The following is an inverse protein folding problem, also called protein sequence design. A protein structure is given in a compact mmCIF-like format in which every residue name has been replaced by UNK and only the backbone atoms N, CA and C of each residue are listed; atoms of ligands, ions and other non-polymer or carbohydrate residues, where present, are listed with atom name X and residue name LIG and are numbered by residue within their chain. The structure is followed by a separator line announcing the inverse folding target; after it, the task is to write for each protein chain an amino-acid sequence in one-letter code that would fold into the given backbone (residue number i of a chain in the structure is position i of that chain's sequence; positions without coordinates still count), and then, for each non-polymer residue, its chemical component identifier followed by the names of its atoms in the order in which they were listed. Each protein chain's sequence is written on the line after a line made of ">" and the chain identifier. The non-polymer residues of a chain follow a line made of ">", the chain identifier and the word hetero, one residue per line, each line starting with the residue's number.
data_IF_598410480461
#
_entry.id   IF_598410480461
#
_cell.length_a   1.000
_cell.length_b   1.000
_cell.length_c   1.000
_cell.angle_alpha   90.00
_cell.angle_beta   90.00
_cell.angle_gamma   90.00
#
_symmetry.space_group_name_H-M   'P 1'
#
loop_
_entity.id
_entity.type
_entity.pdbx_description
1 polymer ?
#
# COMPACT_ATOMS: atom_id res chain seq x y z
N UNK A 1 -50.40 25.53 -14.23
CA UNK A 1 -51.13 24.69 -14.97
C UNK A 1 -51.30 23.11 -14.30
N UNK A 2 -52.59 22.42 -14.33
CA UNK A 2 -52.69 21.25 -13.81
C UNK A 2 -52.73 20.13 -15.09
N UNK A 3 -52.62 18.58 -14.63
CA UNK A 3 -53.07 17.85 -15.71
C UNK A 3 -51.62 16.50 -14.82
N UNK A 4 -51.95 15.50 -13.77
CA UNK A 4 -53.26 14.43 -13.54
C UNK A 4 -53.34 13.78 -15.07
N UNK A 5 -53.58 12.24 -15.12
CA UNK A 5 -53.29 11.39 -14.61
C UNK A 5 -53.13 10.14 -15.67
N UNK A 6 -52.52 8.80 -15.24
CA UNK A 6 -53.20 7.09 -15.28
C UNK A 6 -52.16 6.24 -15.51
N UNK A 7 -52.97 5.37 -14.57
CA UNK A 7 -52.27 4.07 -13.96
C UNK A 7 -52.16 2.70 -15.46
N UNK A 8 -51.51 1.53 -14.90
CA UNK A 8 -51.30 0.42 -15.42
C UNK A 8 -50.52 -0.31 -14.64
N UNK A 9 -51.58 -1.18 -13.68
CA UNK A 9 -50.60 -2.13 -12.80
C UNK A 9 -50.65 -3.65 -13.58
N UNK A 10 -49.61 -4.17 -13.26
CA UNK A 10 -49.56 -5.70 -13.59
C UNK A 10 -48.94 -6.21 -12.24
N UNK A 11 -50.42 -7.03 -11.40
CA UNK A 11 -50.01 -8.26 -10.65
C UNK A 11 -49.78 -9.50 -11.38
N UNK A 12 -48.65 -10.08 -10.98
CA UNK A 12 -47.64 -11.33 -11.17
C UNK A 12 -47.85 -11.75 -9.85
N UNK A 13 -48.63 -12.75 -9.60
CA UNK A 13 -49.40 -13.68 -8.21
C UNK A 13 -48.28 -15.43 -8.44
N UNK A 14 -47.53 -15.52 -7.53
CA UNK A 14 -46.97 -17.12 -7.60
C UNK A 14 -47.42 -17.32 -6.24
N UNK A 15 -47.85 -18.19 -5.77
CA UNK A 15 -48.22 -18.88 -4.61
C UNK A 15 -46.66 -19.72 -4.55
N UNK A 16 -46.02 -20.37 -3.54
CA UNK A 16 -46.40 -20.41 -2.50
C UNK A 16 -46.69 -21.72 -2.41
N UNK A 17 -45.55 -22.42 -1.69
CA UNK A 17 -44.95 -24.04 -0.95
C UNK A 17 -44.33 -23.78 -0.08
N UNK A 18 -44.68 -23.68 1.52
CA UNK A 18 -43.54 -23.62 2.88
C UNK A 18 -43.66 -25.31 2.50
N UNK A 19 -42.63 -26.30 3.30
CA UNK A 19 -42.72 -27.15 4.38
C UNK A 19 -41.44 -27.17 5.29
N UNK A 20 -41.91 -26.74 6.57
CA UNK A 20 -40.28 -26.83 7.93
C UNK A 20 -40.32 -28.20 7.93
N UNK A 21 -39.41 -28.56 8.34
CA UNK A 21 -38.75 -29.31 9.68
C UNK A 21 -37.81 -30.78 9.08
N UNK A 22 -36.45 -30.40 9.70
CA UNK A 22 -35.50 -31.47 9.93
C UNK A 22 -35.99 -33.22 9.45
N UNK A 23 -35.37 -33.97 9.19
CA UNK A 23 -34.32 -34.34 9.57
C UNK A 23 -33.22 -35.55 8.52
N UNK A 24 -32.07 -35.39 9.50
CA UNK A 24 -31.17 -36.74 9.29
C UNK A 24 -31.31 -37.70 8.42
N UNK A 25 -30.15 -37.62 6.97
CA UNK A 25 -29.12 -38.70 6.65
C UNK A 25 -27.66 -38.40 6.64
N UNK A 26 -27.00 -38.53 6.96
CA UNK A 26 -26.48 -40.11 7.28
C UNK A 26 -25.23 -40.29 6.20
N UNK A 27 -23.86 -39.86 6.08
CA UNK A 27 -22.60 -39.97 5.60
C UNK A 27 -21.93 -39.80 7.06
N UNK A 28 -21.58 -41.14 7.26
CA UNK A 28 -20.71 -41.57 9.04
C UNK A 28 -19.19 -41.30 7.89
N UNK A 29 -18.31 -40.19 8.36
CA UNK A 29 -16.65 -40.61 8.56
C UNK A 29 -16.49 -41.82 9.66
N UNK A 30 -15.46 -41.98 9.26
CA UNK A 30 -14.74 -42.86 10.55
C UNK A 30 -14.53 -41.96 11.59
N UNK A 31 -14.52 -41.75 12.98
CA UNK A 31 -14.32 -41.13 13.98
C UNK A 31 -12.53 -41.46 14.20
N UNK A 32 -12.16 -39.98 14.16
CA UNK A 32 -11.26 -39.59 14.76
C UNK A 32 -11.08 -39.72 15.96
N UNK A 33 -10.45 -40.31 17.45
CA UNK A 33 -11.07 -40.29 18.62
C UNK A 33 -10.03 -38.68 19.29
N UNK A 34 -10.55 -38.25 20.43
CA UNK A 34 -10.71 -37.42 21.04
C UNK A 34 -9.20 -37.10 21.70
N UNK A 35 -7.94 -35.64 21.67
CA UNK A 35 -6.41 -35.32 21.99
C UNK A 35 -5.94 -34.39 21.81
N UNK A 36 -6.72 -33.26 22.52
CA UNK A 36 -6.31 -32.13 22.71
C UNK A 36 -6.73 -30.73 21.59
N UNK A 37 -7.09 -29.65 21.93
CA UNK A 37 -7.60 -28.76 21.22
C UNK A 37 -6.37 -27.96 20.60
N UNK A 38 -6.57 -28.18 19.01
CA UNK A 38 -6.12 -27.45 18.48
C UNK A 38 -6.60 -26.20 18.22
N UNK A 39 -5.63 -25.18 18.24
CA UNK A 39 -6.13 -23.57 18.20
C UNK A 39 -6.48 -23.03 17.01
N UNK A 40 -7.60 -22.97 16.93
CA UNK A 40 -8.42 -22.35 15.28
C UNK A 40 -7.51 -21.46 14.58
N UNK A 41 -7.18 -22.48 13.58
CA UNK A 41 -6.16 -21.64 12.29
C UNK A 41 -7.01 -20.48 11.91
N UNK A 42 -6.54 -19.81 12.23
CA UNK A 42 -6.73 -18.30 11.33
C UNK A 42 -6.68 -18.27 9.84
N UNK A 43 -7.59 -17.81 9.31
CA UNK A 43 -8.17 -17.93 8.25
C UNK A 43 -6.71 -17.02 7.58
N UNK A 44 -6.02 -17.01 7.19
CA UNK A 44 -4.81 -16.12 6.88
C UNK A 44 -5.90 -15.43 5.59
N UNK A 45 -5.84 -13.99 5.98
CA UNK A 45 -6.69 -12.90 4.56
C UNK A 45 -5.12 -13.45 3.80
N UNK A 46 -5.56 -13.86 2.64
CA UNK A 46 -4.79 -13.36 1.15
C UNK A 46 -4.94 -11.79 1.10
N UNK A 47 -4.89 -10.99 1.66
CA UNK A 47 -5.03 -9.82 1.06
C UNK A 47 -3.92 -8.82 2.38
N UNK A 48 -3.35 -9.67 3.04
CA UNK A 48 -2.72 -9.51 4.20
C UNK A 48 -1.07 -9.28 3.46
N UNK A 49 -0.82 -8.62 2.69
CA UNK A 49 0.51 -8.81 2.17
C UNK A 49 1.33 -7.27 2.79
N UNK A 50 2.44 -7.43 3.72
CA UNK A 50 3.72 -7.40 3.03
C UNK A 50 4.80 -7.51 3.76
N UNK A 51 5.90 -7.81 3.85
CA UNK A 51 7.33 -7.59 4.12
C UNK A 51 7.71 -6.32 4.06
N UNK A 52 8.95 -5.18 4.23
CA UNK A 52 9.58 -4.32 4.05
C UNK A 52 9.74 -4.29 2.64
N UNK A 53 8.49 -3.61 1.81
CA UNK A 53 8.47 -3.25 0.45
C UNK A 53 9.25 -2.35 0.01
N UNK A 54 10.24 -2.24 -1.68
CA UNK A 54 11.55 -1.19 -1.92
C UNK A 54 10.43 -0.89 -3.46
N UNK A 55 10.84 -0.01 -3.28
CA UNK A 55 10.66 0.92 -4.87
C UNK A 55 11.43 1.59 -5.24
N UNK A 56 11.96 1.80 -6.25
CA UNK A 56 13.34 2.69 -6.99
C UNK A 56 12.74 3.63 -8.34
N UNK A 57 13.15 4.74 -8.35
CA UNK A 57 13.41 5.53 -9.28
C UNK A 57 13.86 4.87 -10.80
N UNK A 58 13.56 5.08 -11.62
CA UNK A 58 13.49 4.78 -13.21
C UNK A 58 15.05 4.76 -13.41
N UNK A 59 16.06 5.30 -12.66
CA UNK A 59 17.31 5.15 -13.16
C UNK A 59 17.92 4.28 -12.34
N UNK A 60 17.65 3.36 -11.33
CA UNK A 60 17.86 2.37 -10.80
C UNK A 60 18.35 1.35 -12.13
N UNK A 61 17.39 0.70 -12.91
CA UNK A 61 18.08 0.00 -14.34
C UNK A 61 19.49 0.22 -14.76
N UNK A 62 19.51 1.17 -14.53
CA UNK A 62 21.15 1.83 -14.90
C UNK A 62 21.99 2.25 -14.09
N UNK A 63 21.57 1.94 -12.35
CA UNK A 63 22.60 1.78 -11.35
C UNK A 63 24.72 1.41 -11.68
N UNK A 64 24.23 0.08 -12.34
CA UNK A 64 25.85 -0.45 -12.54
C UNK A 64 26.32 0.77 -13.65
N UNK A 65 25.98 1.30 -14.13
CA UNK A 65 26.86 2.64 -15.35
C UNK A 65 26.90 3.72 -14.46
N UNK A 66 26.73 3.91 -12.69
CA UNK A 66 26.56 4.99 -12.05
C UNK A 66 25.46 5.96 -12.06
N UNK A 67 24.94 5.67 -12.79
CA UNK A 67 23.48 6.85 -12.64
C UNK A 67 23.04 7.10 -10.98
N UNK A 68 22.53 8.20 -11.06
CA UNK A 68 21.51 8.35 -9.64
C UNK A 68 20.52 8.00 -9.80
N UNK A 69 20.18 7.42 -8.68
CA UNK A 69 19.09 7.09 -8.29
C UNK A 69 18.41 7.48 -6.95
N UNK A 70 17.06 7.27 -6.42
CA UNK A 70 16.12 7.12 -5.18
C UNK A 70 15.35 6.12 -4.85
N UNK A 71 16.26 5.52 -4.24
CA UNK A 71 15.00 4.90 -3.15
C UNK A 71 13.88 4.66 -2.51
N UNK A 72 13.02 4.28 -2.16
CA UNK A 72 11.75 4.36 -1.33
C UNK A 72 11.74 2.88 -0.95
N UNK A 73 11.92 2.98 0.45
CA UNK A 73 11.70 1.11 1.49
C UNK A 73 10.59 2.09 2.38
N UNK A 74 9.48 0.62 2.37
CA UNK A 74 7.99 0.69 3.54
C UNK A 74 8.07 0.02 3.95
N UNK A 75 8.37 0.43 5.75
CA UNK A 75 8.14 -0.81 6.46
C UNK A 75 6.46 -0.48 6.84
N UNK A 76 5.90 -1.74 7.10
CA UNK A 76 4.60 -1.50 7.72
C UNK A 76 4.77 -1.50 9.44
N UNK A 77 3.80 -0.44 9.54
CA UNK A 77 3.14 -0.59 11.46
C UNK A 77 2.24 -0.73 11.90
N UNK A 78 1.43 -1.16 11.11
CA UNK A 78 -0.19 -1.68 11.59
C UNK A 78 -1.19 -1.05 10.49
N UNK A 79 -2.43 -1.42 10.33
CA UNK A 79 -3.24 -1.05 9.79
C UNK A 79 -3.22 -0.20 9.04
N UNK A 80 -3.07 0.68 9.93
CA UNK A 80 -3.53 2.59 9.17
C UNK A 80 -2.34 3.27 9.09
N UNK A 81 -0.63 2.61 9.58
CA UNK A 81 0.32 3.16 9.73
C UNK A 81 1.29 2.39 9.14
N UNK A 82 2.21 3.36 8.54
CA UNK A 82 3.55 2.94 7.70
C UNK A 82 5.11 3.62 8.18
N UNK A 83 5.92 3.25 8.17
CA UNK A 83 6.93 4.10 7.73
C UNK A 83 7.78 3.63 6.77
N UNK A 84 7.67 5.08 5.88
CA UNK A 84 8.77 5.51 4.33
C UNK A 84 10.11 6.22 5.10
N UNK A 85 10.91 5.50 4.23
CA UNK A 85 12.19 5.84 3.97
C UNK A 85 12.54 5.94 2.80
N UNK A 86 13.30 7.17 2.08
CA UNK A 86 13.84 7.85 1.22
C UNK A 86 15.14 8.05 0.93
N UNK A 87 15.73 7.35 0.40
CA UNK A 87 17.17 7.43 0.49
C UNK A 87 17.42 7.62 -1.42
N UNK A 88 18.39 8.84 -1.58
CA UNK A 88 19.33 8.20 -2.76
C UNK A 88 20.76 7.72 -2.47
N UNK A 89 21.11 7.01 -3.64
CA UNK A 89 22.87 6.46 -3.97
C UNK A 89 23.69 7.20 -3.30
N UNK A 90 24.65 6.61 -2.44
CA UNK A 90 25.55 7.17 -1.79
C UNK A 90 27.40 6.61 -2.28
N UNK A 91 27.11 5.25 -2.81
CA UNK A 91 28.30 4.39 -3.14
C UNK A 91 29.07 5.37 -3.89
N UNK A 92 28.69 6.12 -4.78
CA UNK A 92 29.43 6.69 -6.35
C UNK A 92 29.65 7.89 -6.03
N UNK A 93 28.57 8.78 -5.48
CA UNK A 93 28.24 10.16 -5.06
C UNK A 93 27.68 10.92 -4.26
N UNK A 94 27.74 11.67 -3.42
CA UNK A 94 27.33 12.33 -2.43
C UNK A 94 25.45 12.07 -2.23
N UNK A 95 25.07 11.42 -1.41
CA UNK A 95 23.64 11.43 -1.39
C UNK A 95 23.07 12.64 -1.50
N UNK A 96 22.03 12.49 -2.56
CA UNK A 96 21.33 14.16 -2.59
C UNK A 96 19.66 14.35 -1.71
N UNK A 97 19.15 13.03 -1.53
CA UNK A 97 18.08 12.92 -1.11
C UNK A 97 17.89 12.22 0.49
N UNK A 98 17.10 12.32 0.79
CA UNK A 98 17.11 11.69 2.12
C UNK A 98 15.50 12.20 3.06
N UNK A 99 14.56 11.35 3.62
CA UNK A 99 13.49 11.25 4.39
C UNK A 99 13.44 10.66 4.83
N UNK A 100 12.99 10.22 6.21
CA UNK A 100 12.51 9.70 7.29
C UNK A 100 11.14 10.40 7.73
N UNK A 101 9.82 9.20 7.48
CA UNK A 101 8.44 9.94 7.52
C UNK A 101 7.42 8.57 8.70
N UNK A 102 6.61 8.86 9.21
CA UNK A 102 5.20 7.84 9.68
C UNK A 102 4.46 8.61 8.43
N UNK A 103 3.83 7.78 8.03
CA UNK A 103 2.32 7.82 7.09
C UNK A 103 1.39 7.26 7.66
N UNK A 104 0.08 8.05 7.33
CA UNK A 104 -0.75 7.97 7.86
C UNK A 104 -2.09 7.33 6.91
N UNK A 105 -2.62 5.93 6.96
CA UNK A 105 -3.70 5.57 6.41
C UNK A 105 -5.05 6.60 6.23
N UNK A 106 -5.27 7.28 4.71
CA UNK A 106 -6.48 8.33 4.40
C UNK A 106 -7.58 7.43 3.99
N UNK A 107 -7.19 6.82 2.88
CA UNK A 107 -7.98 6.02 2.14
C UNK A 107 -7.41 4.57 1.32
N UNK A 108 -7.94 3.77 1.10
CA UNK A 108 -7.27 2.52 0.32
C UNK A 108 -6.29 3.20 -0.77
N UNK A 109 -5.43 2.41 -0.65
CA UNK A 109 -3.54 2.78 -1.14
C UNK A 109 -3.68 3.78 -1.07
N UNK A 110 -4.16 4.72 -0.25
CA UNK A 110 -3.15 6.03 0.16
C UNK A 110 -2.95 6.70 1.65
N UNK A 111 -1.94 6.50 1.76
CA UNK A 111 -1.26 7.57 2.70
C UNK A 111 -0.06 8.72 2.94
N UNK A 112 -0.59 9.67 4.08
CA UNK A 112 -0.28 10.73 4.27
C UNK A 112 0.97 11.01 5.29
N UNK A 113 1.70 12.30 5.27
CA UNK A 113 2.39 12.93 6.09
C UNK A 113 2.49 13.95 6.25
N UNK A 114 1.91 14.50 7.37
CA UNK A 114 1.62 15.80 7.85
C UNK A 114 3.41 16.71 7.72
N UNK A 115 3.80 17.44 6.93
CA UNK A 115 4.73 18.43 7.29
C UNK A 115 4.04 19.44 7.96
N UNK A 116 5.22 20.21 8.06
CA UNK A 116 5.19 21.75 8.84
C UNK A 116 4.14 22.77 8.02
N UNK A 117 4.36 22.77 6.73
CA UNK A 117 3.45 23.41 5.94
C UNK A 117 2.55 22.77 4.61
N UNK A 118 2.13 21.56 5.23
CA UNK A 118 1.44 20.74 4.03
C UNK A 118 1.39 19.56 4.54
N UNK A 119 1.14 19.02 3.10
CA UNK A 119 1.62 16.93 3.52
C UNK A 119 2.03 16.18 2.10
N UNK A 120 2.85 15.59 2.19
CA UNK A 120 3.28 14.46 1.20
C UNK A 120 1.75 13.53 1.17
N UNK A 121 1.41 12.91 0.29
CA UNK A 121 0.60 12.25 -0.19
C UNK A 121 1.37 10.77 -1.20
N UNK A 122 1.18 9.68 -0.49
CA UNK A 122 1.61 8.05 -0.79
C UNK A 122 0.14 7.83 -1.86
N UNK A 123 0.18 7.30 -2.89
CA UNK A 123 -0.88 6.86 -3.71
C UNK A 123 -0.04 5.16 -4.33
N UNK A 124 -0.39 4.20 -3.76
CA UNK A 124 0.09 2.60 -4.18
C UNK A 124 -0.99 2.28 -4.99
N UNK A 125 -0.08 1.87 -6.34
CA UNK A 125 -0.89 0.94 -6.87
C UNK A 125 0.47 -0.61 -6.65
N UNK A 126 -0.80 -1.38 -7.78
CA UNK A 126 -0.12 -2.69 -8.11
C UNK A 126 1.81 -2.90 -7.78
N UNK A 127 2.30 -2.29 -8.57
CA UNK A 127 3.67 -2.35 -8.60
C UNK A 127 4.42 -1.26 -8.33
N UNK A 128 3.74 -0.07 -8.38
CA UNK A 128 3.91 1.74 -8.25
C UNK A 128 3.44 2.16 -6.96
N UNK A 129 4.31 3.09 -6.31
CA UNK A 129 4.24 4.24 -5.43
C UNK A 129 4.70 5.46 -6.16
N UNK A 130 3.20 6.89 -5.86
CA UNK A 130 3.67 7.54 -6.83
C UNK A 130 3.53 9.04 -5.46
N UNK A 131 4.75 9.91 -5.64
CA UNK A 131 4.84 10.89 -4.04
C UNK A 131 4.89 11.65 -4.52
N UNK A 132 3.97 12.65 -4.36
CA UNK A 132 3.49 14.17 -4.46
C UNK A 132 3.08 14.86 -3.65
N UNK A 133 3.10 16.60 -3.64
CA UNK A 133 2.61 17.38 -2.45
C UNK A 133 1.66 17.10 -2.20
N UNK A 134 0.33 17.44 -1.44
CA UNK A 134 -1.04 17.76 -1.07
C UNK A 134 -1.12 18.98 -1.90
N UNK A 135 -2.38 19.46 -2.40
CA UNK A 135 -2.95 20.32 -2.78
C UNK A 135 -3.03 21.46 -1.70
N UNK A 136 -2.48 22.78 -1.84
CA UNK A 136 -1.80 23.65 -1.03
C UNK A 136 -0.69 23.68 -0.22
N UNK A 137 -0.16 22.64 -0.58
CA UNK A 137 1.15 22.55 0.02
C UNK A 137 2.57 23.71 -0.35
N UNK A 138 2.98 24.12 -0.06
CA UNK A 138 3.92 25.28 -1.04
C UNK A 138 5.11 24.40 -1.84
N UNK A 139 4.87 25.17 -3.35
CA UNK A 139 5.55 24.48 -4.30
C UNK A 139 7.14 24.97 -3.45
N UNK A 140 8.13 23.69 -4.06
CA UNK A 140 9.20 23.12 -3.12
C UNK A 140 9.20 22.37 -2.47
N UNK A 141 7.75 22.66 -1.58
CA UNK A 141 8.15 21.47 0.12
C UNK A 141 8.94 19.96 -0.57
N UNK A 142 9.32 19.62 -1.43
CA UNK A 142 9.32 18.04 -1.66
C UNK A 142 10.79 18.04 -2.17
N UNK A 143 10.90 19.20 -2.57
CA UNK A 143 12.53 19.71 -3.13
C UNK A 143 13.79 19.63 -1.82
N UNK A 144 13.09 20.49 -0.32
CA UNK A 144 13.64 20.56 0.64
C UNK A 144 14.10 19.37 1.58
N UNK A 145 13.78 17.78 0.71
CA UNK A 145 14.47 16.51 1.05
C UNK A 145 15.39 16.34 0.27
N UNK A 146 15.70 16.99 -0.88
CA UNK A 146 17.18 16.81 -1.83
C UNK A 146 17.46 18.01 -1.83
N UNK A 147 19.00 18.07 -2.36
CA UNK A 147 20.26 18.83 -2.77
C UNK A 147 19.96 19.15 -3.65
N UNK A 148 20.15 20.18 -4.58
CA UNK A 148 21.04 20.53 -6.34
C UNK A 148 19.54 20.70 -7.22
N UNK A 149 18.86 20.94 -6.17
CA UNK A 149 17.36 20.74 -7.46
C UNK A 149 16.31 19.92 -7.44
N UNK A 150 16.60 18.67 -7.43
CA UNK A 150 16.08 17.61 -7.09
C UNK A 150 14.44 17.61 -6.17
N UNK A 151 13.97 16.76 -6.49
CA UNK A 151 12.57 16.32 -5.65
C UNK A 151 12.55 15.10 -5.24
N UNK A 152 11.91 14.54 -4.33
CA UNK A 152 11.14 13.24 -4.07
C UNK A 152 9.87 13.13 -4.75
N UNK A 153 9.25 14.38 -5.08
CA UNK A 153 8.13 13.77 -6.01
C UNK A 153 8.33 13.18 -7.23
N UNK A 154 7.37 11.94 -7.63
CA UNK A 154 7.86 10.84 -8.65
C UNK A 154 6.76 9.78 -8.67
N UNK A 155 7.66 8.85 -9.49
CA UNK A 155 6.61 7.02 -9.32
C UNK A 155 8.05 6.89 -9.46
N UNK A 156 7.92 5.57 -8.23
CA UNK A 156 8.53 4.33 -8.28
C UNK A 156 8.13 3.19 -8.35
N UNK A 157 8.96 2.65 -8.94
CA UNK A 157 8.47 1.37 -9.52
C UNK A 157 9.42 0.08 -8.22
N UNK A 158 8.02 -0.73 -7.45
CA UNK A 158 8.62 -1.74 -6.92
C UNK A 158 9.96 -2.88 -7.47
N UNK A 159 10.53 -3.30 -6.45
CA UNK A 159 11.68 -4.40 -6.37
C UNK A 159 11.42 -5.64 -5.74
N UNK A 160 12.06 -6.56 -6.28
CA UNK A 160 11.96 -7.82 -5.83
C UNK A 160 13.13 -7.89 -4.74
N UNK A 161 13.22 -8.19 -3.35
CA UNK A 161 14.54 -7.88 -2.05
C UNK A 161 14.42 -6.15 -2.23
N UNK A 162 15.56 -6.27 -1.18
CA UNK A 162 16.01 -5.22 -0.15
C UNK A 162 16.57 -4.42 -0.99
N UNK A 163 17.06 -3.06 -1.09
CA UNK A 163 18.19 -2.03 -1.24
C UNK A 163 18.99 -2.70 -1.40
N UNK A 164 20.51 -2.34 -2.01
CA UNK A 164 21.85 -2.93 -1.23
C UNK A 164 22.35 -1.90 -0.34
N UNK A 165 22.69 -2.13 0.43
CA UNK A 165 23.01 -1.41 2.17
C UNK A 165 24.14 -0.51 1.50
N UNK A 166 25.13 -1.10 0.83
CA UNK A 166 26.07 -0.43 0.27
C UNK A 166 25.79 0.86 -0.26
N UNK A 167 24.87 0.69 -0.95
CA UNK A 167 24.65 1.94 -2.03
C UNK A 167 23.87 2.76 -1.44
N UNK A 168 22.96 2.70 -0.23
CA UNK A 168 21.92 4.19 0.04
C UNK A 168 22.89 4.01 1.78
N UNK A 169 23.20 3.14 2.34
CA UNK A 169 23.61 3.75 4.02
C UNK A 169 25.14 4.37 3.52
N UNK A 170 25.22 5.98 3.68
CA UNK A 170 26.23 6.84 4.02
C UNK A 170 27.05 6.21 5.41
N UNK A 171 26.90 5.51 6.53
CA UNK A 171 27.71 4.60 7.74
C UNK A 171 28.42 3.70 6.76
N UNK A 172 28.17 2.73 6.02
CA UNK A 172 29.01 1.85 5.63
C UNK A 172 29.87 2.12 4.06
N UNK A 173 29.70 3.81 3.86
CA UNK A 173 30.68 4.00 2.47
C UNK A 173 31.95 5.04 3.64
N UNK A 174 33.07 3.88 2.74
CA UNK A 174 34.40 4.57 3.33
C UNK A 174 35.23 5.39 2.26
#
# INVERSE_FOLDING_TARGET
>A
MKYNTLTAIAFMLFSGASCNSLDSSGVQQPLPQPSDPIPAVVAEDSNAHRPDDNYVSQDYAARNKGYDWVGVTVHYLGPKEIEIRIRSRADKKKATCTMDAKAVKTAEGIYKTALQTGAVVYTFQSNTITISAEAGTPDGALQFYCSGGASIAGTYTKIDGALDPKQIDQTLIK
#
